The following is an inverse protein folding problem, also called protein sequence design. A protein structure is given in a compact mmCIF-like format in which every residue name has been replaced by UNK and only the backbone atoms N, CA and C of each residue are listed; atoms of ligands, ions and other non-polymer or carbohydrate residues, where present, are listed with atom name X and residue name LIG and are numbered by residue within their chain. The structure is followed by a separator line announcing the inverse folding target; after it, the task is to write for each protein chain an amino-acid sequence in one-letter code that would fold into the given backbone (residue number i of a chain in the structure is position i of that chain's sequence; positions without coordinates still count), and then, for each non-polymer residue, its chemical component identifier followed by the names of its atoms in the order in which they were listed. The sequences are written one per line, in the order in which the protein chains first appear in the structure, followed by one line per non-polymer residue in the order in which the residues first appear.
data_IF_202426327506
#
_entry.id   IF_202426327506
#
_cell.length_a   1.000
_cell.length_b   1.000
_cell.length_c   1.000
_cell.angle_alpha   90.00
_cell.angle_beta   90.00
_cell.angle_gamma   90.00
#
_symmetry.space_group_name_H-M   'P 1'
#
loop_
_entity.id
_entity.type
_entity.pdbx_description
1 polymer ?
#
# COMPACT_ATOMS: atom_id res chain seq x y z
N UNK A 1 21.63 4.11 -7.68
CA UNK A 1 20.07 3.93 -8.05
C UNK A 1 19.90 2.75 -9.37
N UNK A 2 19.80 1.82 -9.02
CA UNK A 2 19.79 0.73 -10.48
C UNK A 2 18.61 0.69 -11.54
N UNK A 3 18.83 0.33 -12.39
CA UNK A 3 17.90 0.44 -13.62
C UNK A 3 18.07 -0.65 -14.43
N UNK A 4 16.71 -1.19 -14.90
CA UNK A 4 16.46 -2.68 -15.97
C UNK A 4 14.99 -2.53 -16.06
N UNK A 5 14.86 -3.32 -17.09
CA UNK A 5 13.46 -2.85 -18.27
C UNK A 5 12.47 -4.28 -17.59
N UNK A 6 11.22 -3.69 -16.84
CA UNK A 6 10.17 -5.19 -16.78
C UNK A 6 9.58 -5.49 -18.41
N UNK A 7 9.93 -6.72 -18.73
CA UNK A 7 9.72 -7.47 -19.89
C UNK A 7 8.74 -7.97 -20.04
N UNK A 8 7.50 -7.55 -20.79
CA UNK A 8 6.21 -8.15 -20.42
C UNK A 8 5.73 -8.90 -22.16
N UNK A 9 5.13 -9.49 -22.58
CA UNK A 9 4.00 -9.54 -23.70
C UNK A 9 3.71 -8.56 -24.22
N UNK A 10 3.16 -7.55 -23.95
CA UNK A 10 2.71 -5.75 -24.23
C UNK A 10 3.97 -4.95 -24.39
N UNK A 11 5.21 -5.13 -23.85
CA UNK A 11 6.01 -4.26 -23.99
C UNK A 11 7.19 -4.64 -23.01
N UNK A 12 7.70 -2.97 -22.92
CA UNK A 12 9.05 -2.81 -21.96
C UNK A 12 9.15 -1.82 -21.09
N UNK A 13 9.10 -1.93 -19.91
CA UNK A 13 8.87 -0.64 -19.01
C UNK A 13 9.91 -0.33 -17.79
N UNK A 14 10.16 0.87 -18.00
CA UNK A 14 11.59 1.27 -17.14
C UNK A 14 11.44 1.24 -15.75
N UNK A 15 12.11 0.44 -14.43
CA UNK A 15 12.23 0.24 -13.52
C UNK A 15 13.38 1.05 -13.18
N UNK A 16 13.18 1.51 -11.79
CA UNK A 16 13.67 2.45 -11.13
C UNK A 16 13.80 1.81 -9.48
N UNK A 17 15.33 1.73 -8.91
CA UNK A 17 15.04 1.20 -8.04
C UNK A 17 16.16 2.03 -7.22
N UNK A 18 15.69 2.80 -6.31
CA UNK A 18 16.19 4.04 -5.69
C UNK A 18 16.85 3.27 -4.39
N UNK A 19 18.23 4.20 -3.67
CA UNK A 19 19.44 3.67 -3.39
C UNK A 19 18.63 3.90 -2.18
N UNK A 20 19.38 3.38 -0.54
CA UNK A 20 18.79 3.45 0.56
C UNK A 20 19.34 4.90 0.93
N UNK A 21 20.47 5.75 0.95
CA UNK A 21 20.36 7.05 1.37
C UNK A 21 19.65 7.93 0.58
N UNK A 22 18.42 7.43 -0.13
CA UNK A 22 17.79 8.83 -0.24
C UNK A 22 16.69 8.98 0.63
N UNK A 23 16.66 7.81 1.47
CA UNK A 23 15.33 7.92 2.38
C UNK A 23 15.79 8.37 4.02
N UNK A 24 17.26 8.62 4.09
CA UNK A 24 17.88 8.75 5.16
C UNK A 24 18.46 7.75 6.20
N UNK A 25 18.61 7.98 7.05
CA UNK A 25 18.92 6.56 8.04
C UNK A 25 18.14 5.84 8.56
N UNK A 26 16.81 5.98 7.75
CA UNK A 26 16.00 5.09 8.09
C UNK A 26 16.01 3.52 7.64
N UNK A 27 16.69 3.06 6.59
CA UNK A 27 17.13 2.10 6.21
C UNK A 27 17.71 1.35 7.11
N UNK A 28 17.49 0.29 8.04
CA UNK A 28 17.77 -0.63 8.92
C UNK A 28 18.54 -1.69 8.18
N UNK A 29 19.49 -2.14 8.57
CA UNK A 29 20.55 -3.65 7.63
C UNK A 29 19.71 -4.71 8.20
N UNK A 30 19.31 -5.79 7.87
CA UNK A 30 18.70 -6.78 8.21
C UNK A 30 19.48 -7.28 9.60
N UNK A 31 18.57 -7.81 10.66
CA UNK A 31 18.87 -8.60 11.99
C UNK A 31 18.80 -9.68 11.52
N UNK A 32 20.09 -10.18 12.66
CA UNK A 32 19.86 -11.91 11.97
C UNK A 32 18.85 -12.35 13.33
N UNK A 33 18.40 -11.78 14.39
CA UNK A 33 17.34 -12.24 15.40
C UNK A 33 16.07 -11.98 14.38
N UNK A 34 16.20 -11.19 13.50
CA UNK A 34 14.47 -11.03 13.39
C UNK A 34 14.43 -11.68 11.78
N UNK A 35 15.36 -12.38 11.34
CA UNK A 35 15.44 -13.55 10.55
C UNK A 35 15.05 -14.74 11.10
N UNK A 36 15.58 -14.74 12.11
CA UNK A 36 15.14 -16.20 13.30
C UNK A 36 13.39 -16.26 13.32
N UNK A 37 13.14 -14.78 13.81
CA UNK A 37 12.27 -14.39 14.22
C UNK A 37 10.90 -14.86 12.81
N UNK A 38 11.29 -14.16 11.86
CA UNK A 38 10.57 -14.83 10.64
C UNK A 38 10.58 -15.72 10.38
N UNK A 39 11.63 -17.45 10.68
CA UNK A 39 11.72 -18.25 10.46
C UNK A 39 10.67 -19.17 11.79
N UNK A 40 10.93 -18.48 12.87
CA UNK A 40 9.72 -18.75 13.27
C UNK A 40 8.37 -19.23 13.37
N UNK A 41 8.03 -18.14 13.41
CA UNK A 41 6.28 -17.46 12.38
C UNK A 41 6.06 -18.17 11.41
N UNK A 42 7.07 -18.62 9.94
CA UNK A 42 7.19 -19.50 9.72
C UNK A 42 6.79 -20.66 9.96
N UNK A 43 7.18 -21.58 10.74
CA UNK A 43 7.30 -23.08 11.11
C UNK A 43 6.02 -23.01 12.20
N UNK A 44 5.65 -21.73 12.99
CA UNK A 44 4.56 -21.73 13.77
C UNK A 44 3.39 -22.02 13.08
N UNK A 45 3.37 -20.81 12.13
CA UNK A 45 2.07 -20.39 11.17
C UNK A 45 1.82 -22.42 10.60
N UNK A 46 2.87 -22.88 9.79
CA UNK A 46 2.64 -24.03 9.65
C UNK A 46 2.06 -24.94 10.37
N UNK A 47 3.10 -25.25 12.02
CA UNK A 47 2.40 -26.00 12.37
C UNK A 47 0.78 -25.88 13.11
N UNK A 48 0.23 -24.53 13.17
CA UNK A 48 -1.08 -24.33 13.36
C UNK A 48 -1.77 -24.82 12.60
N UNK A 49 -1.90 -24.18 11.21
CA UNK A 49 -2.02 -25.00 10.12
C UNK A 49 -2.66 -26.24 9.86
N UNK A 50 -1.48 -27.22 10.11
CA UNK A 50 -1.76 -28.67 10.16
C UNK A 50 -2.65 -28.65 11.30
N UNK A 51 -2.16 -28.12 12.36
CA UNK A 51 -3.17 -29.06 13.46
C UNK A 51 -4.66 -28.68 12.67
N UNK A 52 -4.82 -27.41 12.62
CA UNK A 52 -5.82 -26.89 12.85
C UNK A 52 -6.50 -27.63 11.35
N UNK A 53 -6.21 -27.56 10.15
CA UNK A 53 -6.91 -28.67 9.05
C UNK A 53 -7.10 -30.12 9.56
N UNK A 54 -6.21 -30.72 10.17
CA UNK A 54 -6.81 -32.23 10.81
C UNK A 54 -7.99 -31.76 12.22
N UNK A 55 -8.18 -31.09 12.79
CA UNK A 55 -9.49 -30.83 13.05
C UNK A 55 -10.50 -30.64 12.67
N UNK A 56 -10.02 -29.38 11.79
CA UNK A 56 -11.27 -29.20 10.41
C UNK A 56 -11.86 -30.83 9.93
N UNK A 57 -11.14 -31.57 9.39
CA UNK A 57 -11.19 -32.70 7.93
C UNK A 57 -11.96 -33.77 9.41
N UNK A 58 -11.37 -33.96 10.83
CA UNK A 58 -12.08 -34.65 11.37
C UNK A 58 -13.67 -34.03 12.27
N UNK A 59 -13.86 -32.90 12.95
CA UNK A 59 -14.72 -32.20 12.92
C UNK A 59 -16.24 -32.20 11.86
N UNK A 60 -15.58 -32.10 10.52
CA UNK A 60 -16.77 -31.57 9.57
C UNK A 60 -17.14 -33.10 9.36
N UNK A 61 -16.80 -34.08 9.26
CA UNK A 61 -16.87 -35.31 8.35
C UNK A 61 -15.86 -36.08 7.68
N UNK A 62 -15.34 -34.69 7.14
CA UNK A 62 -14.43 -34.92 5.55
C UNK A 62 -12.83 -35.66 6.03
N UNK A 63 -13.84 -37.11 6.47
CA UNK A 63 -12.48 -38.08 6.56
C UNK A 63 -11.41 -38.12 5.34
N UNK A 64 -12.53 -38.94 4.42
CA UNK A 64 -12.59 -39.01 3.37
C UNK A 64 -11.42 -37.89 1.97
N UNK A 65 -11.64 -36.47 2.16
CA UNK A 65 -10.72 -35.76 2.11
C UNK A 65 -9.41 -35.43 1.92
N UNK A 66 -8.14 -35.13 1.26
CA UNK A 66 -7.05 -35.83 1.36
C UNK A 66 -6.82 -34.24 2.14
N UNK A 67 -5.66 -34.44 3.27
CA UNK A 67 -5.58 -33.13 4.13
C UNK A 67 -4.44 -32.63 3.03
N UNK A 68 -3.74 -32.42 1.99
CA UNK A 68 -3.40 -31.79 0.76
C UNK A 68 -4.58 -30.78 0.03
N UNK A 69 -5.52 -31.22 -0.21
CA UNK A 69 -6.60 -30.72 -0.38
C UNK A 69 -7.25 -29.54 1.19
N UNK A 70 -7.48 -29.73 1.97
CA UNK A 70 -7.69 -28.51 3.27
C UNK A 70 -6.47 -27.73 3.48
N UNK A 71 -5.23 -28.44 3.03
CA UNK A 71 -4.40 -27.22 3.65
C UNK A 71 -4.26 -26.62 2.30
N UNK A 72 -4.43 -26.72 1.53
CA UNK A 72 -4.69 -25.59 0.23
C UNK A 72 -5.99 -24.64 0.46
N UNK A 73 -7.18 -25.32 0.74
CA UNK A 73 -8.15 -24.84 0.87
C UNK A 73 -7.87 -23.37 2.24
N UNK A 74 -7.18 -24.44 3.45
CA UNK A 74 -6.51 -22.84 4.44
C UNK A 74 -6.00 -22.05 4.71
N UNK A 75 -4.84 -22.31 3.19
CA UNK A 75 -3.85 -21.37 2.57
C UNK A 75 -4.44 -20.55 2.05
N UNK A 76 -5.78 -20.08 1.53
CA UNK A 76 -6.64 -19.59 1.26
C UNK A 76 -7.64 -18.36 2.06
N UNK A 77 -7.67 -18.92 3.12
CA UNK A 77 -7.88 -18.41 4.41
C UNK A 77 -7.41 -17.83 5.57
N UNK A 78 -7.15 -16.66 5.67
CA UNK A 78 -6.25 -16.03 6.50
C UNK A 78 -6.59 -15.65 7.87
N UNK A 79 -7.82 -15.83 8.18
CA UNK A 79 -8.44 -15.79 9.43
C UNK A 79 -8.22 -17.11 10.26
N UNK A 80 -6.73 -17.23 10.61
CA UNK A 80 -6.55 -18.26 11.45
C UNK A 80 -5.75 -18.05 12.73
N UNK A 81 -5.54 -19.36 13.77
CA UNK A 81 -5.86 -19.19 15.00
C UNK A 81 -4.18 -18.90 15.22
N UNK A 82 -3.05 -18.90 14.17
CA UNK A 82 -1.98 -18.38 14.44
C UNK A 82 -2.23 -17.11 15.05
N UNK A 83 -2.62 -15.72 14.31
CA UNK A 83 -2.66 -14.34 14.58
C UNK A 83 -3.40 -14.13 15.67
N UNK A 84 -3.69 -15.26 16.91
CA UNK A 84 -3.71 -14.74 18.32
C UNK A 84 -2.51 -15.08 19.09
N UNK A 85 -1.38 -15.86 18.39
CA UNK A 85 0.12 -15.16 18.99
C UNK A 85 0.53 -13.90 19.24
N UNK A 86 0.66 -12.86 18.15
CA UNK A 86 0.83 -12.02 17.74
C UNK A 86 0.36 -10.67 18.82
N UNK A 87 -1.04 -10.98 18.89
CA UNK A 87 -1.95 -9.69 19.94
C UNK A 87 -1.79 -10.61 21.27
N UNK A 88 -0.93 -11.51 21.69
CA UNK A 88 -0.99 -11.64 23.39
C UNK A 88 0.95 -10.78 22.98
N UNK A 89 1.25 -10.76 22.96
CA UNK A 89 2.79 -10.30 22.51
C UNK A 89 2.76 -8.50 22.54
N UNK A 90 1.84 -7.93 21.91
CA UNK A 90 2.40 -6.54 21.44
C UNK A 90 0.49 -6.23 21.06
N UNK A 91 0.31 -5.04 21.57
CA UNK A 91 -1.20 -4.63 21.36
C UNK A 91 -1.41 -3.76 20.07
N UNK A 92 -0.51 -3.46 19.31
CA UNK A 92 0.24 -2.72 17.87
C UNK A 92 0.12 -3.84 16.99
N UNK A 93 0.09 -5.17 17.42
CA UNK A 93 -0.19 -6.12 16.22
C UNK A 93 -1.70 -5.96 16.35
N UNK A 94 -2.35 -6.07 17.67
CA UNK A 94 -3.56 -6.22 17.36
C UNK A 94 -4.33 -5.06 16.53
N UNK A 95 -3.85 -3.78 16.69
CA UNK A 95 -4.11 -2.58 15.71
C UNK A 95 -4.15 -2.61 14.78
N UNK A 96 -2.73 -3.18 14.09
CA UNK A 96 -2.55 -3.31 12.68
C UNK A 96 -3.62 -4.82 12.17
N UNK A 97 -3.73 -5.47 12.73
CA UNK A 97 -4.55 -6.42 12.31
C UNK A 97 -5.81 -5.75 12.30
N UNK A 98 -6.73 -5.18 13.24
CA UNK A 98 -7.91 -4.81 12.85
C UNK A 98 -7.70 -3.64 11.78
N UNK A 99 -6.78 -2.97 11.79
CA UNK A 99 -6.81 -1.82 10.74
C UNK A 99 -6.06 -2.36 9.44
N UNK A 100 -6.01 -3.45 8.71
CA UNK A 100 -5.25 -4.06 7.98
C UNK A 100 -6.27 -3.47 6.81
N UNK A 101 -5.13 -3.49 5.72
CA UNK A 101 -5.84 -3.03 4.42
C UNK A 101 -6.53 -1.43 4.40
N UNK A 102 -6.83 -0.56 5.77
CA UNK A 102 -7.52 0.44 6.08
C UNK A 102 -6.78 1.15 6.62
N UNK A 103 -6.87 2.73 6.51
CA UNK A 103 -5.68 3.99 7.26
C UNK A 103 -4.79 3.63 8.19
N UNK A 104 -5.75 2.77 9.56
CA UNK A 104 -5.17 3.02 10.88
C UNK A 104 -3.74 2.12 10.99
N UNK A 105 -3.64 0.94 10.27
CA UNK A 105 -2.10 0.26 9.86
C UNK A 105 -1.43 1.22 9.08
N UNK A 106 -2.00 1.85 8.41
CA UNK A 106 -1.43 2.70 7.59
C UNK A 106 -0.65 3.71 8.34
N UNK A 107 -1.33 4.65 9.21
CA UNK A 107 -0.80 5.41 9.75
C UNK A 107 -0.02 4.96 11.40
N UNK A 108 -0.23 4.09 11.91
CA UNK A 108 0.87 3.31 13.01
C UNK A 108 2.12 3.53 11.82
N UNK A 109 2.66 2.51 10.59
CA UNK A 109 3.90 2.29 10.02
C UNK A 109 4.25 3.62 9.91
N UNK A 110 3.55 4.62 8.93
CA UNK A 110 4.28 6.18 8.50
C UNK A 110 4.54 6.50 10.21
N UNK A 111 3.83 6.46 11.23
CA UNK A 111 4.15 7.78 11.87
C UNK A 111 4.66 6.99 13.34
N UNK A 112 5.07 5.62 12.87
CA UNK A 112 5.48 4.96 14.23
C UNK A 112 6.71 5.62 15.07
N UNK A 113 7.66 6.42 13.94
CA UNK A 113 8.74 7.20 15.21
C UNK A 113 8.61 8.10 16.05
N UNK A 114 7.36 8.64 15.20
CA UNK A 114 7.00 9.92 15.66
C UNK A 114 5.90 10.34 16.95
N UNK A 115 4.71 9.11 16.33
CA UNK A 115 3.20 8.94 17.08
C UNK A 115 3.90 7.69 18.28
N UNK A 116 4.26 6.71 17.93
CA UNK A 116 4.00 5.41 18.22
C UNK A 116 5.29 4.83 19.32
N UNK A 117 6.40 4.98 18.92
CA UNK A 117 7.58 4.33 19.58
C UNK A 117 7.43 5.74 20.79
N UNK A 118 7.93 6.78 20.73
CA UNK A 118 7.89 7.71 22.30
C UNK A 118 7.00 7.21 23.21
N UNK A 119 5.86 6.16 22.81
CA UNK A 119 4.56 6.30 23.63
C UNK A 119 5.36 4.59 24.32
N UNK A 120 6.45 4.03 23.90
CA UNK A 120 6.41 2.83 24.12
C UNK A 120 6.90 2.56 25.56
N UNK A 121 6.53 1.97 26.47
CA UNK A 121 7.51 1.65 27.96
C UNK A 121 8.10 0.73 27.56
N UNK A 122 9.68 0.63 28.59
CA UNK A 122 10.27 0.18 28.93
C UNK A 122 10.08 -1.56 29.50
N UNK A 123 8.72 -2.25 29.20
CA UNK A 123 8.46 -3.15 29.25
C UNK A 123 8.63 -4.27 28.84
N UNK A 124 8.09 -5.52 28.79
CA UNK A 124 8.38 -6.39 27.57
C UNK A 124 7.83 -6.03 26.48
N UNK A 125 5.98 -5.94 26.86
CA UNK A 125 5.23 -5.53 25.19
C UNK A 125 6.23 -4.19 24.11
N UNK A 126 6.74 -3.13 25.15
CA UNK A 126 7.42 -2.27 24.67
C UNK A 126 8.71 -2.86 23.49
N UNK A 127 9.32 -3.76 24.23
CA UNK A 127 10.22 -4.43 23.64
C UNK A 127 10.27 -5.21 22.60
N UNK A 128 9.21 -6.12 22.59
CA UNK A 128 8.83 -6.72 21.57
C UNK A 128 7.79 -5.97 20.49
N UNK A 129 7.17 -4.85 20.70
CA UNK A 129 7.12 -3.67 19.50
C UNK A 129 7.57 -3.22 18.97
N UNK A 130 8.77 -2.92 19.68
CA UNK A 130 9.95 -2.26 19.17
C UNK A 130 10.56 -2.65 18.00
N UNK A 131 10.60 -4.66 18.84
CA UNK A 131 11.68 -5.38 17.82
C UNK A 131 10.88 -5.73 16.57
N UNK A 132 9.54 -6.01 16.80
CA UNK A 132 9.13 -6.32 15.12
C UNK A 132 8.40 -5.42 14.22
N UNK A 133 8.14 -3.93 14.89
CA UNK A 133 7.92 -3.05 13.88
C UNK A 133 8.87 -2.62 13.24
N UNK A 134 9.94 -2.23 14.27
CA UNK A 134 11.62 -1.65 13.74
C UNK A 134 11.75 -2.51 12.72
N UNK A 135 12.20 -3.61 12.69
CA UNK A 135 12.86 -4.84 12.07
C UNK A 135 12.10 -4.72 10.76
N UNK A 136 10.71 -4.59 10.81
CA UNK A 136 9.90 -4.82 9.53
C UNK A 136 9.69 -4.19 8.32
N UNK A 137 10.27 -5.06 7.10
CA UNK A 137 10.67 -4.68 6.20
C UNK A 137 9.41 -4.01 4.87
N UNK A 138 8.30 -4.34 5.72
CA UNK A 138 7.10 -3.83 4.87
C UNK A 138 7.16 -2.75 6.17
N UNK A 139 7.09 -2.24 7.13
CA UNK A 139 6.65 -1.35 7.37
C UNK A 139 7.62 -0.24 7.12
N UNK A 140 8.64 0.11 6.83
CA UNK A 140 9.93 0.55 6.38
C UNK A 140 9.99 0.45 4.79
N UNK A 141 9.01 -0.04 4.02
CA UNK A 141 8.94 0.13 2.89
C UNK A 141 7.53 0.49 2.13
N UNK A 142 6.94 0.74 3.32
CA UNK A 142 5.24 1.74 3.05
C UNK A 142 5.63 3.02 4.00
N UNK A 143 6.68 3.18 5.06
CA UNK A 143 7.07 4.50 4.91
C UNK A 143 7.68 5.44 3.72
N UNK A 144 8.70 4.33 3.21
CA UNK A 144 9.62 5.12 1.72
C UNK A 144 8.99 5.12 0.93
N UNK A 145 7.40 3.93 0.95
CA UNK A 145 6.35 4.65 -0.38
C UNK A 145 5.75 5.66 -0.69
N UNK A 146 5.71 6.13 0.63
CA UNK A 146 4.91 7.81 1.10
C UNK A 146 5.71 8.36 0.53
N UNK A 147 7.14 8.96 1.09
CA UNK A 147 7.97 9.54 1.35
C UNK A 147 8.35 9.91 -0.91
N UNK A 148 8.45 8.67 -1.49
CA UNK A 148 8.04 8.87 -2.86
C UNK A 148 6.97 9.10 -3.41
N UNK A 149 5.53 8.77 -3.33
CA UNK A 149 4.95 9.15 -4.23
C UNK A 149 4.53 10.76 -3.43
N UNK A 150 5.07 11.29 -2.39
CA UNK A 150 5.13 12.61 -2.11
C UNK A 150 5.91 13.91 -2.83
N UNK A 151 7.25 13.01 -3.22
CA UNK A 151 8.10 13.78 -4.03
C UNK A 151 7.28 13.62 -5.69
N UNK A 152 6.65 12.57 -5.98
CA UNK A 152 6.50 12.38 -7.31
C UNK A 152 5.28 13.05 -7.72
N UNK A 153 4.30 13.54 -6.88
CA UNK A 153 3.07 14.37 -6.66
C UNK A 153 4.04 16.08 -6.79
N UNK A 154 5.21 16.49 -6.29
CA UNK A 154 5.54 17.45 -6.04
C UNK A 154 6.50 17.56 -7.06
N UNK A 155 7.15 16.56 -7.94
CA UNK A 155 7.69 16.72 -9.09
C UNK A 155 6.33 17.32 -10.31
N UNK A 156 5.09 16.02 -10.43
CA UNK A 156 4.11 16.35 -10.94
C UNK A 156 3.61 17.59 -11.04
N UNK A 157 3.41 17.89 -9.94
CA UNK A 157 2.98 19.65 -9.62
C UNK A 157 3.33 20.72 -10.62
N UNK A 158 4.70 20.58 -11.15
CA UNK A 158 5.84 21.45 -11.64
C UNK A 158 5.37 21.26 -13.42
N UNK A 159 4.78 20.06 -13.46
CA UNK A 159 4.10 19.95 -15.39
C UNK A 159 2.93 20.69 -15.27
N UNK A 160 2.32 20.89 -14.46
CA UNK A 160 0.70 21.93 -13.78
C UNK A 160 1.05 23.53 -13.64
N UNK A 161 1.99 24.25 -13.08
CA UNK A 161 2.53 25.14 -12.97
C UNK A 161 2.13 26.21 -13.47
N UNK A 162 1.88 25.93 -15.09
CA UNK A 162 1.32 27.24 -15.56
C UNK A 162 0.11 27.09 -15.43
N UNK A 163 -1.19 25.79 -15.12
CA UNK A 163 -2.29 25.82 -15.00
C UNK A 163 -2.59 26.72 -14.22
N UNK A 164 -4.31 27.67 -13.79
CA UNK A 164 -4.60 28.81 -12.73
C UNK A 164 -5.07 27.29 -11.58
N UNK A 165 -5.30 26.25 -11.88
CA UNK A 165 -5.65 25.68 -11.13
C UNK A 165 -5.30 23.80 -11.07
N UNK A 166 -4.61 23.58 -10.29
CA UNK A 166 -3.68 21.82 -10.51
C UNK A 166 -4.95 21.09 -9.90
N UNK A 167 -5.56 20.15 -10.43
CA UNK A 167 -6.67 19.45 -10.04
C UNK A 167 -6.10 18.16 -9.44
N UNK A 168 -6.35 17.41 -8.28
CA UNK A 168 -5.90 16.19 -7.98
C UNK A 168 -7.30 15.08 -7.86
N UNK A 169 -7.51 14.46 -7.99
CA UNK A 169 -8.60 13.46 -7.46
C UNK A 169 -7.52 11.90 -7.16
N UNK A 170 -7.91 11.92 -5.70
CA UNK A 170 -6.99 10.77 -4.66
C UNK A 170 -8.62 9.75 -4.40
N UNK A 171 -8.20 8.58 -5.06
CA UNK A 171 -8.68 7.84 -4.88
C UNK A 171 -8.52 6.17 -4.41
N UNK A 172 -9.87 6.46 -3.13
CA UNK A 172 -9.62 5.41 -1.98
C UNK A 172 -8.30 5.68 -1.61
N UNK A 173 -8.58 7.18 -0.71
CA UNK A 173 -7.27 8.37 -0.30
C UNK A 173 -6.75 7.85 1.11
N UNK A 174 -7.64 6.62 1.62
CA UNK A 174 -7.68 6.70 3.34
C UNK A 174 -7.16 8.09 3.81
N UNK A 175 -6.41 7.90 4.82
CA UNK A 175 -5.82 9.55 5.55
C UNK A 175 -5.40 10.25 4.28
N UNK A 176 -4.95 10.24 3.19
CA UNK A 176 -4.28 11.15 2.16
C UNK A 176 -3.07 11.81 2.53
N UNK A 177 -2.59 11.22 3.75
CA UNK A 177 -1.83 11.78 4.23
C UNK A 177 -0.30 12.12 2.98
N UNK A 178 -0.04 11.57 1.70
CA UNK A 178 0.63 11.98 0.46
C UNK A 178 0.32 13.12 -0.18
N UNK A 179 -1.01 13.50 -0.10
CA UNK A 179 -1.64 14.70 -0.69
C UNK A 179 -1.61 15.79 -0.30
N UNK A 180 -1.75 15.87 1.63
CA UNK A 180 -1.42 16.72 2.52
C UNK A 180 0.15 16.78 2.23
N UNK A 181 0.84 16.27 2.60
CA UNK A 181 2.36 16.34 2.94
C UNK A 181 2.68 17.33 1.17
N UNK A 182 2.53 16.49 -0.09
CA UNK A 182 2.78 17.02 -1.00
C UNK A 182 2.38 18.91 -1.52
N UNK A 183 1.09 18.58 -0.91
CA UNK A 183 0.64 20.60 -0.87
C UNK A 183 1.46 20.97 -0.02
N UNK A 184 1.20 21.08 1.28
CA UNK A 184 2.18 21.33 2.37
C UNK A 184 3.91 21.82 1.51
N UNK A 185 4.55 21.03 1.11
CA UNK A 185 5.89 21.21 0.13
C UNK A 185 5.32 22.25 -0.67
N UNK A 186 4.06 22.76 -1.56
CA UNK A 186 4.60 23.90 -1.97
C UNK A 186 2.96 24.38 -2.36
N UNK A 187 3.57 25.55 -0.49
CA UNK A 187 1.68 26.01 -0.62
C UNK A 187 1.77 27.66 -1.79
N UNK A 188 2.81 27.51 -2.59
CA UNK A 188 2.43 28.84 -3.30
C UNK A 188 1.34 28.49 -4.77
N UNK A 189 1.22 26.92 -4.86
CA UNK A 189 0.83 26.34 -5.91
C UNK A 189 -0.75 26.06 -5.67
N UNK A 190 -1.39 26.73 -6.69
CA UNK A 190 -2.51 26.43 -6.51
C UNK A 190 -3.30 25.05 -6.55
N UNK A 191 -2.90 24.20 -6.02
CA UNK A 191 -3.64 22.80 -6.05
C UNK A 191 -4.86 22.22 -5.04
N UNK A 192 -6.00 21.92 -6.13
CA UNK A 192 -7.14 21.46 -5.63
C UNK A 192 -7.30 20.36 -5.30
N UNK A 193 -7.85 19.37 -3.99
CA UNK A 193 -8.04 17.94 -4.43
C UNK A 193 -8.83 17.33 -3.88
N UNK A 194 -9.43 16.71 -4.58
CA UNK A 194 -11.32 15.55 -3.86
C UNK A 194 -10.73 14.25 -3.92
N UNK A 195 -10.88 14.43 -2.77
CA UNK A 195 -10.84 12.99 -1.74
C UNK A 195 -12.09 11.60 -1.81
N UNK A 196 -11.74 10.66 -2.87
CA UNK A 196 -12.64 9.63 -2.19
C UNK A 196 -12.34 8.23 -1.41
N UNK A 197 -13.34 8.09 -0.86
CA UNK A 197 -13.00 6.34 -0.20
C UNK A 197 -14.08 5.56 0.77
N UNK A 198 -14.68 4.78 0.63
CA UNK A 198 -15.34 4.46 1.42
C UNK A 198 -15.58 4.34 2.67
N UNK A 199 -14.74 4.48 3.45
CA UNK A 199 -14.05 4.26 4.88
C UNK A 199 -14.91 5.99 5.80
N UNK A 200 -15.87 5.99 6.33
CA UNK A 200 -15.94 6.76 6.52
C UNK A 200 -14.87 7.66 8.02
N UNK A 201 -14.22 6.53 8.35
CA UNK A 201 -12.94 6.83 9.63
C UNK A 201 -12.22 7.13 8.27
N UNK A 202 -11.71 6.96 7.47
CA UNK A 202 -10.54 7.66 6.33
C UNK A 202 -10.66 9.09 6.21
N UNK A 203 -12.23 8.98 5.29
CA UNK A 203 -12.42 10.72 5.29
C UNK A 203 -12.53 11.49 6.33
N UNK A 204 -12.87 10.69 7.52
CA UNK A 204 -12.63 12.08 9.52
C UNK A 204 -11.61 12.08 9.10
N UNK A 205 -10.64 11.08 9.18
CA UNK A 205 -9.09 11.11 9.78
C UNK A 205 -8.46 12.62 8.67
N UNK A 206 -8.51 12.06 7.33
CA UNK A 206 -8.13 12.88 6.23
C UNK A 206 -8.62 14.49 6.23
N UNK A 207 -10.09 15.35 7.13
CA UNK A 207 -10.09 15.92 7.35
C UNK A 207 -9.78 16.43 8.23
N UNK A 208 -9.35 15.83 9.41
CA UNK A 208 -8.17 16.50 10.24
C UNK A 208 -7.36 16.58 10.38
N UNK A 209 -6.52 15.88 9.02
CA UNK A 209 -4.93 15.80 9.12
C UNK A 209 -4.79 17.25 7.77
N UNK A 210 -6.01 17.58 7.44
CA UNK A 210 -6.43 18.30 6.15
C UNK A 210 -6.55 20.12 7.22
N UNK A 211 -7.43 20.26 8.11
CA UNK A 211 -7.38 21.03 9.14
C UNK A 211 -6.13 21.35 9.93
N UNK A 212 -5.69 20.24 10.26
CA UNK A 212 -4.32 20.92 11.34
C UNK A 212 -3.42 21.44 9.97
N UNK A 213 -3.38 20.80 8.27
CA UNK A 213 -2.30 21.81 7.91
C UNK A 213 -2.90 22.86 7.36
N UNK A 214 -4.16 23.55 7.98
CA UNK A 214 -4.54 24.51 7.43
C UNK A 214 -4.72 24.25 5.93
N UNK A 215 -5.36 23.84 5.23
CA UNK A 215 -5.67 23.42 3.86
C UNK A 215 -6.90 23.22 3.75
N UNK A 216 -8.18 23.39 4.24
CA UNK A 216 -9.88 23.11 4.26
C UNK A 216 -10.20 23.39 3.20
N UNK A 217 -9.85 24.50 2.64
CA UNK A 217 -10.13 25.53 1.09
C UNK A 217 -9.67 24.90 -0.08
N UNK A 218 -8.78 23.82 -0.09
CA UNK A 218 -7.96 23.29 -1.30
C UNK A 218 -8.94 21.84 -1.31
N UNK A 219 -9.48 21.48 -0.07
CA UNK A 219 -9.76 20.11 -0.38
C UNK A 219 -11.54 19.86 -0.74
N UNK A 220 -12.01 19.10 -1.29
CA UNK A 220 -13.15 18.32 -1.13
C UNK A 220 -13.33 16.67 -0.95
N UNK A 221 -14.35 16.43 -0.23
CA UNK A 221 -14.27 14.77 0.46
C UNK A 221 -15.85 14.28 0.11
N UNK A 222 -15.73 12.89 -0.77
CA UNK A 222 -16.69 12.28 -0.48
C UNK A 222 -16.53 10.47 -0.21
N UNK A 223 -17.11 10.51 0.52
CA UNK A 223 -17.48 9.17 0.85
C UNK A 223 -18.49 7.79 0.13
N UNK A 224 -17.74 7.67 -0.48
CA UNK A 224 -18.12 6.58 -1.57
C UNK A 224 -17.13 5.47 -2.26
N UNK A 225 -17.55 4.47 -3.21
CA UNK A 225 -16.74 3.23 -3.51
C UNK A 225 -16.18 4.01 -4.63
N UNK A 226 -15.20 2.91 -5.18
CA UNK A 226 -14.80 3.61 -6.59
C UNK A 226 -15.56 3.45 -8.49
N UNK A 227 -16.90 3.45 -7.66
CA UNK A 227 -18.03 3.63 -8.74
C UNK A 227 -18.19 4.78 -8.40
N UNK A 228 -18.01 6.13 -7.87
CA UNK A 228 -18.13 7.26 -8.47
C UNK A 228 -17.01 7.84 -8.85
N UNK A 229 -15.76 7.26 -9.44
CA UNK A 229 -14.73 7.38 -9.88
C UNK A 229 -15.31 8.85 -11.46
N UNK A 230 -16.41 8.11 -11.50
CA UNK A 230 -16.95 8.37 -13.26
C UNK A 230 -17.18 10.06 -13.19
N UNK A 231 -18.24 9.88 -12.30
CA UNK A 231 -18.67 10.98 -12.60
C UNK A 231 -18.11 12.33 -11.53
N UNK A 232 -16.98 11.74 -10.69
CA UNK A 232 -16.19 12.49 -10.12
C UNK A 232 -15.40 13.16 -11.31
N UNK A 233 -14.76 12.25 -11.11
CA UNK A 233 -13.64 12.42 -12.54
C UNK A 233 -14.39 13.97 -13.55
N UNK A 234 -15.78 13.22 -14.54
CA UNK A 234 -16.19 13.88 -15.26
C UNK A 234 -16.11 15.38 -14.81
N UNK A 235 -16.89 15.51 -13.92
CA UNK A 235 -16.89 16.78 -12.89
C UNK A 235 -15.88 17.91 -12.83
N UNK A 236 -15.14 16.92 -12.04
CA UNK A 236 -13.89 17.59 -11.54
C UNK A 236 -12.62 18.18 -12.86
N UNK A 237 -12.61 17.25 -13.58
CA UNK A 237 -11.43 16.99 -15.01
C UNK A 237 -10.37 17.35 -14.19
N UNK A 238 -9.72 16.33 -13.45
CA UNK A 238 -8.92 16.41 -12.45
C UNK A 238 -7.32 15.99 -13.65
N UNK A 239 -6.34 16.98 -13.39
CA UNK A 239 -4.85 16.76 -14.30
C UNK A 239 -3.66 15.55 -13.29
N UNK A 240 -4.39 15.33 -12.29
CA UNK A 240 -3.53 14.23 -11.73
C UNK A 240 -4.73 13.46 -10.72
N UNK A 241 -4.53 11.98 -11.34
CA UNK A 241 -5.38 10.92 -10.43
C UNK A 241 -4.27 10.51 -9.36
N UNK A 242 -4.18 9.81 -8.30
CA UNK A 242 -3.64 9.32 -7.77
C UNK A 242 -4.39 8.18 -6.91
N UNK A 243 -3.92 6.52 -7.01
CA UNK A 243 -4.61 5.73 -5.79
C UNK A 243 -3.46 4.68 -5.51
N UNK A 244 -3.09 5.00 -4.28
CA UNK A 244 -1.82 4.07 -3.82
C UNK A 244 -2.61 3.41 -2.83
N UNK A 245 -2.11 1.97 -2.92
CA UNK A 245 -2.82 0.90 -2.04
C UNK A 245 -3.52 0.22 -2.10
N UNK A 246 -4.34 0.61 -2.84
CA UNK A 246 -5.41 0.08 -3.59
C UNK A 246 -5.30 -1.49 -4.92
N UNK A 247 -4.64 -1.31 -5.67
CA UNK A 247 -4.29 -2.61 -6.79
C UNK A 247 -3.86 -3.98 -6.13
N UNK A 248 -3.56 -3.51 -4.58
CA UNK A 248 -3.35 -4.94 -3.40
C UNK A 248 -4.12 -6.15 -3.68
N UNK A 249 -5.50 -4.80 -3.94
CA UNK A 249 -6.89 -5.76 -3.47
C UNK A 249 -7.28 -6.11 -4.52
N UNK A 250 -7.27 -5.58 -5.80
CA UNK A 250 -7.86 -5.83 -7.37
C UNK A 250 -7.11 -7.09 -7.87
N UNK A 251 -8.36 -8.43 -8.12
CA UNK A 251 -7.58 -9.19 -9.16
C UNK A 251 -7.36 -8.72 -10.31
N UNK A 252 -6.36 -9.46 -11.63
CA UNK A 252 -5.77 -8.60 -12.80
C UNK A 252 -7.29 -7.76 -13.72
N UNK A 253 -7.94 -8.27 -13.52
CA UNK A 253 -9.27 -7.97 -15.11
C UNK A 253 -9.78 -6.94 -14.53
N UNK A 254 -10.14 -7.21 -12.79
CA UNK A 254 -10.88 -5.65 -12.54
C UNK A 254 -9.56 -4.45 -12.13
N UNK A 255 -8.47 -4.95 -12.10
CA UNK A 255 -7.17 -3.62 -11.72
C UNK A 255 -7.39 -3.44 -13.56
N UNK A 256 -7.36 -3.89 -14.30
CA UNK A 256 -7.21 -3.39 -15.47
C UNK A 256 -7.75 -2.43 -16.26
N UNK A 257 -9.69 -2.89 -15.77
CA UNK A 257 -10.50 -2.29 -16.16
C UNK A 257 -10.82 -0.89 -15.28
N UNK A 258 -10.11 -0.76 -14.16
CA UNK A 258 -10.26 0.64 -13.32
C UNK A 258 -9.15 1.31 -13.74
N UNK A 259 -7.92 1.01 -14.44
CA UNK A 259 -6.92 1.83 -14.61
C UNK A 259 -7.55 2.52 -16.44
N UNK A 260 -8.03 1.66 -17.35
CA UNK A 260 -8.90 1.74 -18.38
C UNK A 260 -9.59 3.27 -18.02
N UNK A 261 -10.06 2.93 -17.15
CA UNK A 261 -11.12 3.90 -16.97
C UNK A 261 -10.39 5.09 -16.52
N UNK A 262 -10.13 5.21 -15.53
CA UNK A 262 -8.78 6.65 -15.37
C UNK A 262 -7.90 7.09 -16.19
N UNK A 263 -7.51 6.13 -17.23
CA UNK A 263 -7.10 6.69 -18.55
C UNK A 263 -7.72 7.39 -18.71
N UNK A 264 -9.22 7.00 -19.07
CA UNK A 264 -10.37 7.52 -20.27
C UNK A 264 -10.81 8.69 -20.03
N UNK A 265 -10.40 9.30 -18.34
CA UNK A 265 -10.86 10.50 -17.47
C UNK A 265 -9.51 11.94 -17.58
N UNK A 266 -8.37 11.05 -17.75
CA UNK A 266 -7.22 12.12 -17.42
C UNK A 266 -7.29 12.90 -19.03
N UNK A 267 -7.00 14.34 -18.88
CA UNK A 267 -6.80 15.13 -20.03
C UNK A 267 -5.48 14.42 -20.60
N UNK A 268 -5.16 15.07 -22.08
CA UNK A 268 -3.46 14.98 -22.46
C UNK A 268 -2.76 15.31 -21.80
N UNK A 269 -1.35 14.62 -21.40
CA UNK A 269 -0.50 15.16 -20.42
C UNK A 269 -0.51 14.51 -19.18
N UNK A 270 -2.04 14.35 -18.58
CA UNK A 270 -2.59 13.90 -17.62
C UNK A 270 -1.93 12.31 -16.72
N UNK A 271 -1.85 12.77 -15.37
CA UNK A 271 -0.44 11.52 -14.83
C UNK A 271 -2.00 10.96 -13.47
N UNK A 272 -1.73 9.98 -13.82
CA UNK A 272 -1.39 8.63 -12.84
C UNK A 272 -0.54 7.63 -12.41
N UNK A 273 -0.62 8.05 -10.84
CA UNK A 273 0.03 7.74 -9.86
C UNK A 273 -0.52 6.71 -9.24
N UNK A 274 0.33 5.13 -8.61
CA UNK A 274 -0.60 4.29 -8.47
C UNK A 274 1.13 3.29 -7.79
N UNK A 275 0.35 2.19 -6.67
CA UNK A 275 1.20 1.15 -6.76
C UNK A 275 1.13 -0.39 -6.37
N UNK A 276 1.64 -1.00 -6.74
CA UNK A 276 0.92 -2.45 -6.12
C UNK A 276 2.50 -2.93 -5.43
N UNK A 277 2.14 -4.07 -4.29
CA UNK A 277 3.09 -4.69 -3.88
C UNK A 277 3.55 -5.67 -3.98
N UNK A 278 4.61 -6.39 -4.20
CA UNK A 278 5.53 -7.27 -4.81
C UNK A 278 5.90 -8.50 -3.60
N UNK A 279 5.81 -9.64 -3.84
CA UNK A 279 6.24 -10.85 -3.00
C UNK A 279 7.32 -10.78 -2.23
N UNK A 280 7.63 -10.78 -1.43
CA UNK A 280 8.42 -10.44 -0.49
C UNK A 280 8.66 -11.74 0.96
N UNK A 281 9.66 -11.59 2.03
CA UNK A 281 9.80 -12.56 2.87
C UNK A 281 9.07 -12.53 3.95
N UNK A 282 8.20 -11.92 4.09
CA UNK A 282 7.11 -11.35 5.44
C UNK A 282 6.36 -11.45 4.96
N UNK A 283 5.87 -11.78 3.79
CA UNK A 283 4.57 -12.44 3.17
C UNK A 283 4.03 -12.86 3.96
N UNK A 284 4.53 -14.25 5.26
CA UNK A 284 3.90 -15.18 6.09
C UNK A 284 3.47 -14.44 7.07
N UNK A 285 4.12 -13.07 7.46
CA UNK A 285 3.82 -12.14 8.68
C UNK A 285 2.87 -11.32 8.16
N UNK A 286 2.72 -11.08 7.11
CA UNK A 286 1.33 -10.18 6.72
C UNK A 286 0.29 -11.05 6.75
N UNK A 287 0.18 -12.16 5.97
CA UNK A 287 -1.18 -12.77 6.03
C UNK A 287 -1.44 -14.16 6.85
N UNK A 288 -1.07 -13.93 8.11
CA UNK A 288 -0.96 -14.86 8.61
C UNK A 288 -1.01 -14.53 10.39
N UNK A 289 -0.03 -13.45 10.63
CA UNK A 289 -0.37 -12.91 11.81
C UNK A 289 -0.74 -11.42 11.88
N UNK A 290 -1.12 -10.87 10.91
CA UNK A 290 -1.23 -9.64 11.09
C UNK A 290 -2.90 -9.43 9.64
N UNK A 291 -3.03 -10.46 9.76
CA UNK A 291 -4.52 -10.87 8.75
C UNK A 291 -4.53 -10.00 7.48
N UNK A 292 -3.33 -9.45 6.95
CA UNK A 292 -3.37 -8.30 5.66
C UNK A 292 -3.11 -9.56 4.52
N UNK A 293 -3.75 -10.07 3.84
CA UNK A 293 -3.67 -10.67 2.77
C UNK A 293 -4.00 -9.68 1.20
N UNK A 294 -2.53 -9.57 0.45
CA UNK A 294 -2.84 -9.02 -0.72
C UNK A 294 -2.14 -9.81 -2.02
N UNK A 295 -2.55 -9.20 -3.32
CA UNK A 295 -2.34 -9.46 -4.24
C UNK A 295 -0.57 -8.97 -4.58
N UNK A 296 -0.29 -9.90 -4.85
CA UNK A 296 0.92 -9.39 -4.89
C UNK A 296 1.74 -9.66 -6.07
N UNK A 297 2.38 -8.81 -7.08
CA UNK A 297 2.63 -8.84 -8.17
C UNK A 297 3.99 -8.26 -8.67
N UNK A 298 5.32 -8.68 -9.45
CA UNK A 298 6.11 -8.58 -9.64
C UNK A 298 6.11 -7.44 -10.76
N UNK A 299 7.69 -6.83 -11.61
CA UNK A 299 7.26 -5.92 -12.00
C UNK A 299 6.56 -5.71 -13.55
N UNK A 300 7.34 -7.23 -13.76
CA UNK A 300 6.28 -7.43 -15.16
C UNK A 300 4.85 -7.41 -15.25
N UNK A 301 4.83 -8.45 -13.80
CA UNK A 301 3.18 -8.22 -13.86
C UNK A 301 2.16 -7.06 -13.63
N UNK A 302 3.13 -6.18 -12.56
CA UNK A 302 2.46 -4.51 -12.74
C UNK A 302 2.25 -3.54 -13.92
N UNK A 303 3.45 -3.81 -14.61
CA UNK A 303 3.55 -3.41 -16.25
C UNK A 303 2.63 -3.63 -17.20
N UNK A 304 2.29 -4.88 -16.95
CA UNK A 304 1.53 -5.80 -17.86
C UNK A 304 -0.05 -4.78 -17.56
N UNK A 305 -0.25 -4.85 -16.13
CA UNK A 305 -1.77 -4.69 -15.55
C UNK A 305 -2.03 -3.14 -16.20
N UNK A 306 -0.24 -1.96 -16.76
CA UNK A 306 -0.81 -0.66 -16.55
C UNK A 306 -1.10 -0.58 -18.75
N UNK A 307 -0.42 -1.82 -19.11
CA UNK A 307 -0.03 -1.74 -20.49
C UNK A 307 -1.24 -2.02 -21.29
N UNK A 308 -2.19 -3.14 -20.31
CA UNK A 308 -3.59 -3.12 -20.61
C UNK A 308 -4.37 -2.54 -20.16
N UNK A 309 -4.25 -1.38 -19.21
CA UNK A 309 -4.99 -0.23 -19.07
C UNK A 309 -4.71 0.37 -19.73
N UNK A 310 -3.95 0.39 -20.88
CA UNK A 310 -3.79 1.75 -22.15
C UNK A 310 -2.90 2.29 -22.48
N UNK A 311 -2.34 2.74 -21.03
CA UNK A 311 -1.06 3.54 -20.97
C UNK A 311 0.12 2.92 -22.33
N UNK A 312 0.64 3.91 -22.60
CA UNK A 312 2.18 3.58 -23.70
C UNK A 312 3.50 2.96 -22.80
N UNK A 313 4.36 2.09 -23.41
CA UNK A 313 5.50 1.53 -22.29
C UNK A 313 6.01 3.19 -22.22
N UNK A 314 5.91 3.92 -23.16
CA UNK A 314 7.36 5.04 -23.35
C UNK A 314 6.51 6.33 -22.08
N UNK A 315 5.70 5.73 -21.54
CA UNK A 315 4.87 6.51 -20.60
C UNK A 315 4.35 6.19 -19.16
N UNK A 316 5.26 5.02 -19.28
CA UNK A 316 5.19 4.18 -17.96
C UNK A 316 6.68 4.49 -17.19
N UNK A 317 7.06 4.75 -15.88
CA UNK A 317 8.22 4.71 -14.90
C UNK A 317 7.46 3.84 -13.73
N UNK A 318 8.43 2.45 -13.75
CA UNK A 318 7.97 1.92 -12.42
C UNK A 318 9.20 2.21 -11.19
N UNK A 319 9.00 2.75 -10.00
CA UNK A 319 9.90 3.24 -9.33
C UNK A 319 9.92 2.49 -7.61
N UNK A 320 10.98 1.49 -7.45
CA UNK A 320 10.92 0.84 -6.18
C UNK A 320 11.40 1.09 -5.40
N UNK A 321 11.04 0.80 -4.12
CA UNK A 321 12.22 1.37 -2.69
C UNK A 321 13.11 0.37 -2.39
N UNK A 322 14.13 0.42 -1.56
CA UNK A 322 15.41 -0.47 -1.77
C UNK A 322 15.15 -1.70 -1.13
N UNK A 323 14.00 -2.37 -0.86
CA UNK A 323 13.45 -3.56 -0.70
C UNK A 323 13.18 -4.21 -1.58
N UNK A 324 12.61 -3.43 -2.77
CA UNK A 324 11.97 -3.77 -3.68
C UNK A 324 10.25 -4.16 -3.35
N UNK A 325 10.12 -4.19 -2.24
CA UNK A 325 8.25 -4.57 -1.72
C UNK A 325 7.60 -3.99 -2.31
N UNK A 326 7.49 -2.40 -2.48
CA UNK A 326 6.25 -1.60 -3.06
C UNK A 326 7.31 -0.65 -4.39
N UNK A 327 6.56 -1.01 -6.00
CA UNK A 327 6.09 -0.66 -7.20
C UNK A 327 5.29 0.48 -7.17
N UNK A 328 6.02 1.65 -7.36
CA UNK A 328 5.25 2.96 -7.36
C UNK A 328 5.45 3.18 -9.19
N UNK A 329 4.20 3.45 -10.06
CA UNK A 329 4.05 3.77 -11.14
C UNK A 329 3.81 5.24 -11.22
N UNK A 330 4.41 5.81 -12.54
CA UNK A 330 4.05 7.00 -12.92
C UNK A 330 3.48 6.52 -14.23
N UNK A 331 2.16 7.31 -14.62
CA UNK A 331 1.78 7.12 -16.19
C UNK A 331 1.04 8.03 -16.33
N UNK A 332 1.92 8.54 -17.86
CA UNK A 332 1.38 9.71 -18.55
C UNK A 332 0.10 8.83 -19.79
N UNK A 333 -0.99 10.21 -20.22
CA UNK A 333 -1.48 9.63 -20.75
C UNK A 333 -0.78 10.22 -22.46
#
# INVERSE_FOLDING_TARGET
MQRYQAKTEFGEVPVHVLHPDAFGGEYQKRSLAYIGFLWFTGLYSCAMNVTQALFRKILNGRRNVPLGRVLWEMGRDSSHVSCLFGDRFSRHNHRAKWGAAGWQSLDLFYNYHEKTKPLLKNDWEGLLTRFWIEWMENRQAVTNRLKIVVNLLVETYGNFAGAPEIRLLSVASGSAQAVIMSMQKNPDLNVRAFLIDSDAGAIAEAKRLVNEARLDDRFSFLQATTKALEEVAAAFKPHIIEMVGFLDYRPKEKAVQLIDRIRNYLPEEGVFITCNIRRNREKILLDWLLLWPMIYRNEAEFAELLLRGGFSQDNIRLIYEPFKIHGIAVCRK
#
